data_IF_931196188819
#
_entry.id   IF_931196188819
#
_cell.length_a   1.000
_cell.length_b   1.000
_cell.length_c   1.000
_cell.angle_alpha   90.00
_cell.angle_beta   90.00
_cell.angle_gamma   90.00
#
_symmetry.space_group_name_H-M   'P 1'
#
loop_
_entity.id
_entity.type
_entity.pdbx_description
1 polymer ?
#
# COMPACT_ATOMS: atom_id res chain seq x y z
N UNK A 1 8.79 12.26 55.98
CA UNK A 1 9.82 11.99 54.75
C UNK A 1 8.87 12.34 53.36
N UNK A 2 8.62 13.66 52.77
CA UNK A 2 8.53 14.07 51.42
C UNK A 2 9.02 13.36 50.30
N UNK A 3 8.34 12.60 49.39
CA UNK A 3 8.58 12.35 47.96
C UNK A 3 8.74 13.77 46.97
N UNK A 4 10.59 14.17 46.87
CA UNK A 4 10.10 14.98 45.46
C UNK A 4 9.37 14.72 44.29
N UNK A 5 8.87 15.89 43.87
CA UNK A 5 8.47 14.98 42.20
C UNK A 5 9.36 15.14 41.12
N UNK A 6 9.32 14.11 40.24
CA UNK A 6 10.24 13.61 39.80
C UNK A 6 9.94 14.56 38.03
N UNK A 7 10.66 15.43 37.98
CA UNK A 7 10.90 16.40 36.99
C UNK A 7 10.72 16.06 35.06
N UNK A 8 9.86 16.08 34.66
CA UNK A 8 9.49 15.81 33.42
C UNK A 8 10.34 16.28 32.54
N UNK A 9 11.49 16.31 32.01
CA UNK A 9 12.11 16.53 31.23
C UNK A 9 11.52 16.71 29.79
N UNK A 10 10.76 17.35 29.24
CA UNK A 10 10.16 17.48 27.62
C UNK A 10 11.32 18.64 26.97
N UNK A 11 12.48 18.03 26.53
CA UNK A 11 13.39 18.20 25.70
C UNK A 11 13.24 18.04 24.45
N UNK A 12 12.11 18.72 23.59
CA UNK A 12 11.52 18.76 22.18
C UNK A 12 11.77 20.15 22.13
N UNK A 13 13.20 20.32 21.65
CA UNK A 13 13.53 21.71 20.52
C UNK A 13 12.84 21.86 20.02
N UNK A 14 11.95 22.96 19.68
CA UNK A 14 11.00 23.79 19.52
C UNK A 14 12.16 24.66 18.45
N UNK A 15 12.78 23.77 17.19
CA UNK A 15 13.42 25.31 16.22
C UNK A 15 12.63 26.67 16.00
N UNK A 16 13.59 27.33 16.94
CA UNK A 16 12.97 28.77 17.06
C UNK A 16 12.35 29.27 15.41
N UNK A 17 11.71 29.74 15.08
CA UNK A 17 10.82 30.24 13.93
C UNK A 17 11.92 31.49 13.66
N UNK A 18 12.49 31.80 12.48
CA UNK A 18 13.38 32.79 12.50
C UNK A 18 12.93 33.99 11.31
N UNK A 19 11.79 33.53 10.50
CA UNK A 19 10.80 34.16 9.77
C UNK A 19 9.94 35.05 10.96
N UNK A 20 9.61 36.38 10.77
CA UNK A 20 8.58 36.75 11.37
C UNK A 20 7.59 36.85 10.66
N UNK A 21 7.31 36.45 9.07
CA UNK A 21 5.56 36.17 8.47
C UNK A 21 5.03 34.69 9.08
N UNK A 22 6.24 34.11 8.90
CA UNK A 22 6.43 32.39 9.48
C UNK A 22 5.22 32.64 11.33
N UNK A 23 5.92 33.26 11.97
CA UNK A 23 6.07 33.01 13.22
C UNK A 23 4.29 34.17 13.42
N UNK A 24 4.00 35.08 12.87
CA UNK A 24 2.61 36.31 12.97
C UNK A 24 1.60 35.04 12.14
N UNK A 25 1.92 34.59 11.34
CA UNK A 25 1.10 33.31 11.08
C UNK A 25 0.33 32.47 12.01
N UNK A 26 1.33 31.69 12.69
CA UNK A 26 1.32 30.35 13.36
C UNK A 26 0.45 31.04 14.73
N UNK A 27 0.94 32.39 15.19
CA UNK A 27 0.54 33.11 16.24
C UNK A 27 -1.26 33.21 16.03
N UNK A 28 -1.50 33.53 14.64
CA UNK A 28 -2.69 33.84 14.33
C UNK A 28 -3.47 32.67 14.03
N UNK A 29 -3.10 31.45 13.57
CA UNK A 29 -3.72 30.31 13.44
C UNK A 29 -3.47 29.80 14.95
N UNK A 30 -3.00 29.68 15.76
CA UNK A 30 -3.32 29.04 16.99
C UNK A 30 -4.59 29.74 17.87
N UNK A 31 -5.20 31.36 17.25
CA UNK A 31 -6.10 31.47 17.78
C UNK A 31 -7.17 31.02 17.31
N UNK A 32 -8.15 30.01 17.82
CA UNK A 32 -9.38 29.38 17.20
C UNK A 32 -10.16 30.34 16.54
N UNK A 33 -10.34 31.64 17.26
CA UNK A 33 -11.58 32.52 16.84
C UNK A 33 -11.09 32.82 15.33
N UNK A 34 -9.64 33.76 15.15
CA UNK A 34 -8.92 33.97 14.31
C UNK A 34 -8.96 32.71 13.02
N UNK A 35 -8.70 31.84 13.42
CA UNK A 35 -8.85 30.38 12.27
C UNK A 35 -10.11 30.45 11.92
N UNK A 36 -11.47 30.12 12.43
CA UNK A 36 -12.61 30.38 12.33
C UNK A 36 -12.99 31.52 11.28
N UNK A 37 -12.62 32.43 11.68
CA UNK A 37 -12.96 33.69 10.65
C UNK A 37 -12.52 33.73 9.47
N UNK A 38 -11.11 33.72 9.36
CA UNK A 38 -10.25 33.12 8.18
C UNK A 38 -11.08 32.11 7.05
N UNK A 39 -11.41 30.78 7.93
CA UNK A 39 -11.93 29.83 7.13
C UNK A 39 -13.66 30.10 6.52
N UNK A 40 -14.63 31.00 7.56
CA UNK A 40 -15.92 31.51 6.97
C UNK A 40 -15.48 32.60 5.99
N UNK A 41 -14.72 33.19 5.54
CA UNK A 41 -14.53 34.46 5.11
C UNK A 41 -14.37 34.57 3.76
N UNK A 42 -13.15 32.47 3.52
CA UNK A 42 -12.31 32.54 2.13
C UNK A 42 -13.38 31.37 1.90
N UNK A 43 -13.60 30.15 2.35
CA UNK A 43 -13.83 29.24 1.97
C UNK A 43 -15.76 29.25 1.28
N UNK A 44 -15.70 28.47 0.24
CA UNK A 44 -17.43 28.52 -0.19
C UNK A 44 -17.97 28.41 0.72
N UNK A 45 -19.35 29.36 0.89
CA UNK A 45 -20.76 29.38 1.85
C UNK A 45 -21.35 28.51 2.16
N UNK A 46 -21.65 27.74 0.72
CA UNK A 46 -21.84 25.88 0.91
C UNK A 46 -21.16 25.27 1.73
N UNK A 47 -20.03 24.93 1.68
CA UNK A 47 -18.96 24.14 2.46
C UNK A 47 -18.67 24.79 4.02
N UNK A 48 -19.02 26.02 4.21
CA UNK A 48 -18.93 26.88 5.42
C UNK A 48 -20.04 26.15 6.44
N UNK A 49 -21.19 26.37 6.14
CA UNK A 49 -22.46 25.72 6.61
C UNK A 49 -22.42 24.16 6.91
N UNK A 50 -21.49 23.31 6.10
CA UNK A 50 -21.29 21.96 6.81
C UNK A 50 -20.66 21.31 7.39
N UNK A 51 -19.10 22.58 8.19
CA UNK A 51 -18.36 22.62 9.17
C UNK A 51 -18.68 22.72 10.40
N UNK A 52 -18.60 21.75 11.67
CA UNK A 52 -18.82 21.89 12.55
C UNK A 52 -17.69 22.85 13.10
N UNK A 53 -17.87 23.92 13.15
CA UNK A 53 -16.58 24.81 13.83
C UNK A 53 -16.49 24.58 15.25
N UNK A 54 -17.22 24.03 15.87
CA UNK A 54 -17.09 23.69 17.83
C UNK A 54 -16.49 22.55 17.82
N UNK A 55 -15.93 21.72 17.16
CA UNK A 55 -15.06 20.99 16.65
C UNK A 55 -13.47 20.97 16.19
N UNK A 56 -13.48 22.26 15.67
CA UNK A 56 -11.98 22.73 15.33
C UNK A 56 -10.78 22.68 16.23
N UNK A 57 -10.36 22.22 15.72
CA UNK A 57 -8.83 21.69 16.60
C UNK A 57 -7.99 21.68 16.05
N UNK A 58 -6.73 22.57 16.00
CA UNK A 58 -5.39 22.68 15.64
C UNK A 58 -4.49 21.19 15.97
N UNK A 59 -4.43 20.64 15.29
CA UNK A 59 -3.13 19.31 15.30
C UNK A 59 -1.69 19.20 15.34
N UNK A 60 -1.43 20.61 16.17
CA UNK A 60 0.12 20.53 16.22
C UNK A 60 0.71 19.28 16.88
N UNK A 61 1.93 18.47 16.90
CA UNK A 61 2.53 17.84 17.32
C UNK A 61 1.88 16.43 17.65
N UNK A 62 0.63 16.20 16.88
CA UNK A 62 -0.03 14.58 16.89
C UNK A 62 0.59 13.83 15.71
N UNK A 63 0.24 12.81 16.31
CA UNK A 63 0.77 11.36 15.80
C UNK A 63 0.18 11.17 13.89
N UNK A 64 -0.72 11.93 13.87
CA UNK A 64 -1.29 12.16 11.76
C UNK A 64 -0.94 12.80 11.81
N UNK A 65 0.33 13.93 11.84
CA UNK A 65 1.04 14.52 11.34
C UNK A 65 2.84 14.10 11.09
N UNK A 66 3.29 13.16 11.60
CA UNK A 66 4.27 12.27 11.94
C UNK A 66 4.52 11.93 10.39
N UNK A 67 5.88 12.21 10.02
CA UNK A 67 6.59 11.64 8.68
C UNK A 67 6.20 12.78 7.65
N UNK A 68 4.95 13.96 7.56
CA UNK A 68 4.89 14.70 7.11
C UNK A 68 5.93 15.81 6.87
N UNK A 69 6.12 15.99 5.82
CA UNK A 69 7.31 17.18 5.55
C UNK A 69 6.23 18.47 5.36
N UNK A 70 5.33 18.87 6.67
CA UNK A 70 4.91 19.72 6.63
C UNK A 70 5.48 21.28 7.01
N UNK A 71 5.59 22.14 6.10
CA UNK A 71 6.67 23.45 6.95
C UNK A 71 6.17 23.82 7.99
N UNK A 72 7.24 25.08 8.68
CA UNK A 72 6.46 25.78 10.02
C UNK A 72 5.70 26.58 9.80
N UNK A 73 5.43 26.84 7.93
CA UNK A 73 4.58 27.71 8.16
C UNK A 73 2.57 27.16 7.99
N UNK A 74 3.13 26.18 7.81
CA UNK A 74 1.37 25.27 8.08
C UNK A 74 1.05 24.87 9.50
N UNK A 75 -0.37 25.06 8.94
CA UNK A 75 -1.14 24.50 9.96
C UNK A 75 -2.50 23.34 9.65
N UNK A 76 -2.61 22.61 10.62
CA UNK A 76 -3.62 21.52 10.00
C UNK A 76 -4.85 21.20 11.32
N UNK A 77 -5.85 21.53 10.75
CA UNK A 77 -6.84 21.52 12.04
C UNK A 77 -7.69 20.24 11.59
N UNK A 78 -8.03 19.35 12.70
CA UNK A 78 -8.94 18.19 12.90
C UNK A 78 -10.72 19.08 12.90
N UNK A 79 -11.56 18.62 12.47
CA UNK A 79 -13.48 18.99 12.37
C UNK A 79 -13.99 18.22 12.13
N UNK A 80 -15.27 18.14 12.15
CA UNK A 80 -16.34 17.32 11.39
C UNK A 80 -16.68 18.33 10.37
N UNK A 81 -17.16 17.34 9.39
CA UNK A 81 -17.96 18.01 8.33
C UNK A 81 -18.84 17.02 7.93
N UNK A 82 -20.50 17.44 8.32
CA UNK A 82 -21.65 16.36 8.34
C UNK A 82 -21.74 15.22 9.23
N UNK A 83 -20.95 15.52 10.58
CA UNK A 83 -20.57 14.43 11.18
C UNK A 83 -19.48 13.10 10.73
N UNK A 84 -19.00 13.69 9.58
CA UNK A 84 -17.75 12.70 9.57
C UNK A 84 -16.23 13.28 9.60
N UNK A 85 -15.64 13.01 9.98
CA UNK A 85 -14.03 13.37 10.43
C UNK A 85 -13.38 14.35 8.92
N UNK A 86 -12.60 15.02 9.13
CA UNK A 86 -12.04 16.22 8.19
C UNK A 86 -11.29 16.16 8.05
N UNK A 87 -10.25 17.32 7.53
CA UNK A 87 -9.50 18.02 8.03
C UNK A 87 -8.71 19.28 7.28
N UNK A 88 -8.51 20.55 7.70
CA UNK A 88 -7.97 21.84 6.62
C UNK A 88 -6.45 21.61 7.15
N UNK A 89 -6.60 21.95 6.09
CA UNK A 89 -4.60 22.13 5.98
C UNK A 89 -4.76 23.86 5.11
N UNK A 90 -4.12 24.87 6.24
CA UNK A 90 -3.71 26.15 5.93
C UNK A 90 -2.30 26.38 5.94
N UNK A 91 -1.96 26.26 4.52
CA UNK A 91 -0.50 26.86 4.51
C UNK A 91 -0.66 28.44 4.13
N UNK A 92 0.69 28.72 4.53
CA UNK A 92 1.61 30.01 4.12
C UNK A 92 2.44 29.79 3.34
N UNK A 93 2.25 31.05 2.22
CA UNK A 93 3.28 31.04 1.17
C UNK A 93 3.65 32.28 1.30
N UNK A 94 4.98 32.12 1.39
CA UNK A 94 5.71 34.08 1.67
C UNK A 94 6.91 33.90 1.01
N UNK A 95 6.70 33.70 -0.17
CA UNK A 95 7.60 33.15 -1.03
C UNK A 95 9.09 34.57 -1.45
N UNK A 96 10.34 33.80 -1.32
CA UNK A 96 11.43 34.06 -1.66
C UNK A 96 11.70 33.38 -3.25
N UNK A 97 11.43 32.14 -2.99
CA UNK A 97 11.93 31.52 -4.52
C UNK A 97 10.44 31.08 -5.20
N UNK A 98 10.16 31.14 -6.41
CA UNK A 98 9.14 30.59 -7.10
C UNK A 98 8.90 28.83 -6.84
N UNK A 99 7.83 28.90 -6.91
CA UNK A 99 7.15 27.18 -6.46
C UNK A 99 6.66 27.43 -7.02
N UNK A 100 6.54 26.63 -8.59
CA UNK A 100 5.84 26.23 -10.04
C UNK A 100 4.88 25.09 -9.59
N UNK A 101 5.72 24.23 -8.70
CA UNK A 101 4.48 23.01 -8.35
C UNK A 101 4.14 23.12 -6.62
N UNK A 102 3.43 24.18 -6.76
CA UNK A 102 2.63 24.60 -5.13
C UNK A 102 1.46 23.46 -5.29
N UNK A 103 0.80 23.16 -6.42
CA UNK A 103 -0.28 22.73 -6.71
C UNK A 103 0.36 21.07 -6.06
N UNK A 104 1.19 20.85 -6.65
CA UNK A 104 1.93 18.89 -6.51
C UNK A 104 1.82 19.28 -4.79
N UNK A 105 2.74 19.88 -4.00
CA UNK A 105 3.07 20.10 -2.85
C UNK A 105 1.85 19.69 -1.94
N UNK A 106 0.92 20.65 -2.24
CA UNK A 106 -0.28 20.70 -1.04
C UNK A 106 -0.45 19.11 -1.73
N UNK A 107 -1.17 18.81 -2.99
CA UNK A 107 -1.73 17.77 -3.14
C UNK A 107 -0.53 16.11 -2.06
N UNK A 108 0.44 16.62 -2.19
CA UNK A 108 1.59 15.16 -1.24
C UNK A 108 1.11 15.50 0.03
N UNK A 109 0.82 16.63 0.56
CA UNK A 109 -0.13 17.12 1.83
C UNK A 109 -1.08 16.41 2.24
N UNK A 110 -2.17 16.61 1.12
CA UNK A 110 -3.38 15.89 1.18
C UNK A 110 -3.17 14.07 1.34
N UNK A 111 -2.34 13.30 0.20
CA UNK A 111 -2.07 12.05 0.18
C UNK A 111 -1.21 11.69 1.91
N UNK A 112 -0.30 12.46 2.13
CA UNK A 112 0.09 12.11 3.10
C UNK A 112 -0.62 12.01 4.67
N UNK A 113 -1.55 12.99 4.46
CA UNK A 113 -2.93 12.98 6.06
C UNK A 113 -3.46 11.89 5.44
N UNK A 114 -4.09 11.35 4.18
CA UNK A 114 -4.79 10.13 4.20
C UNK A 114 -4.40 8.91 4.34
N UNK A 115 -3.30 8.68 4.49
CA UNK A 115 -2.21 7.52 4.10
C UNK A 115 -2.19 7.27 5.92
N UNK A 116 -1.86 8.43 7.08
CA UNK A 116 -1.32 8.70 8.12
C UNK A 116 -2.57 8.36 8.82
N UNK A 117 -4.32 9.01 8.04
CA UNK A 117 -5.00 8.43 8.60
C UNK A 117 -5.71 7.25 8.53
N UNK A 118 -5.29 6.40 7.34
CA UNK A 118 -5.94 5.20 6.72
C UNK A 118 -4.99 4.25 7.81
N UNK A 119 -3.70 4.21 8.27
CA UNK A 119 -2.84 3.58 9.35
C UNK A 119 -3.26 3.35 10.90
N UNK A 120 -4.02 4.80 10.95
CA UNK A 120 -4.25 5.12 12.44
C UNK A 120 -6.19 4.47 12.56
N UNK A 121 -6.58 4.49 11.79
CA UNK A 121 -7.72 3.92 11.74
C UNK A 121 -8.18 3.41 10.72
N UNK A 122 -8.05 2.16 10.73
CA UNK A 122 -8.39 0.58 10.31
C UNK A 122 -9.76 0.03 10.05
N UNK A 123 -10.06 0.04 8.86
CA UNK A 123 -11.34 0.10 8.29
C UNK A 123 -12.38 1.17 8.12
N UNK A 124 -11.99 2.44 8.08
CA UNK A 124 -12.36 3.79 8.10
C UNK A 124 -12.30 4.22 6.50
N UNK A 125 -13.50 4.79 6.00
CA UNK A 125 -12.66 5.29 4.35
C UNK A 125 -12.23 6.61 4.91
N UNK A 126 -11.24 6.96 3.95
CA UNK A 126 -10.72 8.18 3.98
C UNK A 126 -11.47 9.75 4.60
N UNK A 127 -11.06 10.62 5.32
CA UNK A 127 -11.44 11.63 5.46
C UNK A 127 -11.59 12.58 4.10
N UNK A 128 -12.48 13.68 5.07
CA UNK A 128 -12.06 14.78 3.70
C UNK A 128 -11.16 15.55 3.79
N UNK A 129 -10.12 16.04 3.44
CA UNK A 129 -8.96 17.22 3.72
C UNK A 129 -9.24 18.18 2.46
N UNK A 130 -9.31 19.49 3.09
CA UNK A 130 -9.23 20.83 3.12
C UNK A 130 -8.34 21.31 2.77
N UNK A 131 -7.62 21.61 1.14
CA UNK A 131 -5.86 22.56 1.05
C UNK A 131 -6.90 23.98 1.60
N UNK A 132 -6.08 25.35 1.95
CA UNK A 132 -6.45 26.10 1.87
C UNK A 132 -4.72 26.80 1.61
N UNK A 133 -4.44 27.91 0.69
CA UNK A 133 -3.08 28.43 0.68
C UNK A 133 -3.27 30.17 0.58
N UNK A 134 -2.80 30.73 1.74
CA UNK A 134 -2.67 31.93 1.91
C UNK A 134 -0.99 32.66 1.20
N UNK A 135 -1.17 33.25 0.18
CA UNK A 135 -0.33 34.08 -0.53
C UNK A 135 -0.01 35.54 -0.04
N UNK A 136 0.80 35.84 0.12
CA UNK A 136 1.72 36.87 0.61
C UNK A 136 3.28 37.35 -0.53
N UNK A 137 3.09 37.15 -1.54
CA UNK A 137 4.53 36.93 -2.25
C UNK A 137 4.86 38.32 -3.15
N UNK A 138 6.15 38.69 -3.18
CA UNK A 138 6.28 39.80 -4.15
C UNK A 138 5.45 40.28 -5.22
N UNK A 139 5.42 39.01 -5.94
CA UNK A 139 4.25 38.98 -7.25
C UNK A 139 3.01 39.08 -7.65
N UNK A 140 2.31 40.34 -8.03
CA UNK A 140 0.86 39.95 -7.78
C UNK A 140 0.39 40.24 -9.08
N UNK A 141 -0.69 39.27 -9.53
CA UNK A 141 -1.70 38.33 -8.94
C UNK A 141 -0.60 37.60 -8.67
N UNK A 142 -0.98 36.49 -8.05
CA UNK A 142 -0.26 34.88 -7.42
C UNK A 142 0.05 34.51 -8.83
N UNK A 143 1.56 33.86 -9.39
CA UNK A 143 2.11 33.49 -10.75
C UNK A 143 1.56 32.42 -11.10
N UNK A 144 1.66 31.33 -10.47
CA UNK A 144 1.38 29.85 -10.50
C UNK A 144 -0.11 29.35 -10.90
N UNK A 145 -0.29 28.52 -11.72
CA UNK A 145 -1.43 27.60 -11.34
C UNK A 145 -1.38 27.39 -10.11
N UNK A 146 -3.03 26.93 -9.88
CA UNK A 146 -3.41 26.03 -8.44
C UNK A 146 -3.91 24.47 -8.97
N UNK A 147 -3.93 24.46 -10.36
CA UNK A 147 -4.34 23.17 -10.64
C UNK A 147 -3.17 22.37 -10.98
N UNK A 148 -3.44 21.11 -10.25
CA UNK A 148 -1.98 19.84 -10.39
C UNK A 148 -1.95 19.56 -11.62
N UNK A 149 -3.05 19.41 -12.52
CA UNK A 149 -2.70 19.24 -14.28
C UNK A 149 -1.14 20.24 -14.69
N UNK A 150 -1.30 21.42 -14.37
CA UNK A 150 -0.50 22.26 -15.13
C UNK A 150 1.41 22.22 -14.30
N UNK A 151 1.49 21.27 -13.59
CA UNK A 151 2.58 21.09 -12.90
C UNK A 151 3.18 19.65 -14.13
N UNK A 152 2.46 19.16 -14.77
CA UNK A 152 2.82 18.18 -15.88
C UNK A 152 3.55 19.22 -17.22
N UNK A 153 4.63 18.18 -17.87
CA UNK A 153 5.35 18.74 -18.94
C UNK A 153 3.99 18.99 -20.29
N UNK A 154 2.85 18.22 -19.86
CA UNK A 154 1.97 18.49 -21.05
C UNK A 154 0.24 18.55 -20.02
N UNK A 155 0.13 19.59 -19.65
CA UNK A 155 -1.30 19.29 -18.79
C UNK A 155 -2.77 19.04 -19.42
N UNK A 156 -2.82 19.06 -20.75
CA UNK A 156 -3.78 18.80 -21.62
C UNK A 156 -3.86 17.35 -21.49
N UNK A 157 -2.88 16.59 -21.73
CA UNK A 157 -2.70 14.94 -21.69
C UNK A 157 -3.05 14.70 -20.19
N UNK A 158 -1.91 15.28 -19.43
CA UNK A 158 -2.34 14.66 -17.70
C UNK A 158 -4.05 14.88 -17.22
N UNK A 159 -4.52 15.91 -17.57
CA UNK A 159 -5.92 16.28 -17.10
C UNK A 159 -6.75 15.09 -18.19
N UNK A 160 -6.42 14.45 -19.04
CA UNK A 160 -7.19 13.72 -20.12
C UNK A 160 -7.28 12.32 -19.14
N UNK A 161 -5.56 11.87 -18.64
CA UNK A 161 -5.51 10.58 -18.44
C UNK A 161 -4.64 10.38 -17.14
N UNK A 162 -3.95 11.20 -16.45
CA UNK A 162 -3.32 11.27 -15.01
C UNK A 162 -4.69 11.35 -14.20
N UNK A 163 -4.86 10.84 -12.90
CA UNK A 163 -5.32 10.82 -11.39
C UNK A 163 -6.26 10.59 -11.73
N UNK A 164 -7.05 9.81 -12.95
CA UNK A 164 -8.25 9.27 -13.27
C UNK A 164 -8.58 8.35 -12.58
N UNK A 165 -9.69 7.52 -12.47
CA UNK A 165 -10.29 6.17 -12.06
C UNK A 165 -9.16 5.66 -12.68
N UNK A 166 -8.39 4.61 -12.02
CA UNK A 166 -7.79 3.12 -12.52
C UNK A 166 -8.38 2.72 -13.67
N UNK A 167 -7.74 1.66 -14.71
CA UNK A 167 -8.20 0.70 -15.26
C UNK A 167 -8.24 -0.56 -14.66
N UNK A 168 -9.60 -0.86 -15.24
CA UNK A 168 -9.75 -2.24 -14.08
C UNK A 168 -9.52 -3.12 -15.22
N UNK A 169 -9.21 -4.21 -15.53
CA UNK A 169 -9.72 -5.70 -16.19
C UNK A 169 -9.80 -6.37 -15.05
N UNK A 170 -10.97 -7.03 -15.06
CA UNK A 170 -11.86 -7.55 -15.16
C UNK A 170 -11.79 -9.00 -15.43
N UNK A 171 -10.83 -10.02 -14.75
CA UNK A 171 -10.85 -11.55 -15.04
C UNK A 171 -11.93 -12.27 -14.84
N UNK A 172 -12.75 -11.75 -13.77
CA UNK A 172 -13.77 -12.60 -13.09
C UNK A 172 -15.01 -12.82 -14.02
N UNK A 173 -15.07 -11.60 -14.45
CA UNK A 173 -16.92 -11.57 -15.99
C UNK A 173 -16.20 -11.88 -17.45
N UNK A 174 -14.89 -12.04 -17.50
CA UNK A 174 -14.53 -11.97 -19.04
C UNK A 174 -14.62 -13.45 -19.28
N UNK A 175 -15.08 -13.98 -19.95
CA UNK A 175 -15.44 -15.23 -20.65
C UNK A 175 -13.86 -15.57 -21.47
N UNK A 176 -13.65 -17.13 -21.15
CA UNK A 176 -12.65 -18.01 -21.67
C UNK A 176 -12.34 -17.33 -23.50
N UNK A 177 -13.46 -17.22 -23.88
CA UNK A 177 -13.17 -17.22 -25.09
C UNK A 177 -13.03 -15.83 -25.63
N UNK A 178 -13.22 -15.19 -24.59
CA UNK A 178 -12.64 -13.13 -24.94
C UNK A 178 -11.36 -13.25 -24.85
N UNK A 179 -10.75 -14.00 -23.45
CA UNK A 179 -9.48 -14.35 -23.40
C UNK A 179 -8.72 -14.56 -23.87
N UNK A 180 -9.49 -15.87 -24.75
CA UNK A 180 -8.44 -16.18 -25.68
C UNK A 180 -8.51 -15.97 -26.70
N UNK A 181 -8.60 -14.78 -27.72
CA UNK A 181 -8.57 -13.80 -28.26
C UNK A 181 -7.15 -12.77 -28.41
N UNK A 182 -7.00 -12.73 -26.65
CA UNK A 182 -5.43 -12.24 -26.29
C UNK A 182 -4.35 -12.67 -26.72
N UNK A 183 -3.36 -12.59 -27.73
CA UNK A 183 -2.44 -13.57 -28.13
C UNK A 183 -1.57 -14.18 -26.79
N UNK A 184 -0.45 -13.65 -26.79
CA UNK A 184 0.32 -14.32 -25.86
C UNK A 184 0.37 -14.14 -24.37
N UNK A 185 -0.81 -12.88 -24.08
CA UNK A 185 -0.89 -12.58 -22.46
C UNK A 185 -1.89 -13.18 -22.09
N UNK A 186 -2.88 -13.81 -23.17
CA UNK A 186 -4.29 -15.15 -22.60
C UNK A 186 -3.86 -16.14 -22.01
N UNK A 187 -2.56 -16.84 -22.32
CA UNK A 187 -2.49 -17.82 -20.83
C UNK A 187 -2.28 -17.18 -19.36
N UNK A 188 -1.86 -15.96 -19.51
CA UNK A 188 -1.45 -15.48 -17.84
C UNK A 188 -3.06 -15.29 -17.52
N UNK A 189 -3.83 -14.29 -18.20
CA UNK A 189 -5.06 -13.96 -17.77
C UNK A 189 -6.22 -15.24 -17.57
N UNK A 190 -6.12 -16.53 -17.83
CA UNK A 190 -6.70 -18.18 -17.94
C UNK A 190 -6.09 -17.95 -16.68
N UNK A 191 -4.89 -18.71 -16.51
CA UNK A 191 -4.44 -18.80 -15.43
C UNK A 191 -4.54 -18.18 -13.96
N UNK A 192 -4.54 -16.21 -13.86
CA UNK A 192 -4.94 -16.36 -13.14
C UNK A 192 -6.82 -16.33 -12.66
N UNK A 193 -7.44 -16.35 -14.09
CA UNK A 193 -8.71 -16.45 -13.53
C UNK A 193 -9.65 -17.52 -13.24
N UNK A 194 -8.82 -18.59 -13.31
CA UNK A 194 -9.11 -20.42 -13.08
C UNK A 194 -7.98 -20.59 -11.82
N UNK A 195 -7.36 -19.50 -11.06
CA UNK A 195 -6.18 -20.30 -10.45
C UNK A 195 -6.91 -21.09 -8.63
N UNK A 196 -8.17 -20.15 -8.46
CA UNK A 196 -8.66 -20.33 -7.43
C UNK A 196 -10.33 -21.79 -7.97
N UNK A 197 -10.22 -21.91 -8.79
CA UNK A 197 -10.98 -23.15 -9.43
C UNK A 197 -10.75 -24.55 -9.01
N UNK A 198 -11.59 -25.33 -8.01
CA UNK A 198 -10.85 -26.85 -7.72
C UNK A 198 -10.05 -27.67 -8.94
N UNK A 199 -10.60 -27.71 -9.95
CA UNK A 199 -10.66 -28.11 -11.45
C UNK A 199 -9.30 -27.49 -11.94
N UNK A 200 -8.82 -26.18 -11.26
CA UNK A 200 -7.55 -25.67 -12.12
C UNK A 200 -6.32 -26.84 -12.84
N UNK A 201 -6.09 -27.36 -12.37
CA UNK A 201 -5.31 -28.63 -13.14
C UNK A 201 -5.48 -29.15 -14.04
N UNK A 202 -6.87 -29.67 -13.78
CA UNK A 202 -7.29 -30.14 -15.44
C UNK A 202 -7.92 -29.65 -16.36
N UNK A 203 -8.33 -28.12 -15.88
CA UNK A 203 -8.28 -27.33 -16.89
C UNK A 203 -6.61 -26.72 -17.40
N UNK A 204 -5.87 -26.28 -17.11
CA UNK A 204 -4.86 -25.92 -17.11
C UNK A 204 -3.94 -26.90 -17.66
N UNK A 205 -4.16 -28.12 -17.57
CA UNK A 205 -3.80 -29.71 -18.52
C UNK A 205 -4.28 -29.03 -20.23
N UNK A 206 -5.75 -28.95 -20.07
CA UNK A 206 -6.50 -29.15 -21.51
C UNK A 206 -6.44 -27.81 -22.37
N UNK A 207 -6.20 -26.09 -21.19
CA UNK A 207 -6.06 -25.18 -22.37
C UNK A 207 -4.86 -24.51 -22.39
N UNK A 208 -3.86 -25.04 -21.85
CA UNK A 208 -2.22 -24.57 -21.73
C UNK A 208 -1.43 -25.51 -22.97
N UNK A 209 -1.88 -26.90 -22.28
CA UNK A 209 -0.39 -28.08 -22.17
C UNK A 209 -1.34 -28.31 -23.97
N UNK A 210 -2.14 -28.93 -23.94
CA UNK A 210 -2.94 -29.74 -25.22
C UNK A 210 -3.26 -28.99 -26.10
N UNK A 211 -3.33 -27.43 -25.85
CA UNK A 211 -4.02 -26.57 -26.56
C UNK A 211 -2.52 -26.13 -27.54
N UNK A 212 -1.48 -26.44 -27.39
CA UNK A 212 -0.23 -25.87 -27.95
C UNK A 212 0.32 -24.69 -27.39
N UNK A 213 -0.51 -23.97 -26.88
CA UNK A 213 -0.34 -22.41 -26.01
C UNK A 213 0.80 -22.64 -25.54
N UNK A 214 1.63 -23.18 -24.37
CA UNK A 214 3.00 -23.29 -23.85
C UNK A 214 3.76 -23.73 -25.21
N UNK A 215 3.60 -23.84 -25.87
CA UNK A 215 4.51 -24.34 -27.19
C UNK A 215 5.14 -22.94 -27.61
N UNK A 216 3.50 -22.04 -27.89
CA UNK A 216 3.85 -20.63 -28.36
C UNK A 216 4.54 -20.09 -28.05
N UNK A 217 3.94 -19.76 -26.33
CA UNK A 217 4.57 -19.12 -25.54
C UNK A 217 6.41 -19.29 -25.21
N UNK A 218 6.65 -20.56 -25.55
CA UNK A 218 8.06 -20.91 -25.45
C UNK A 218 8.86 -20.23 -26.32
N UNK A 219 8.18 -20.80 -27.77
CA UNK A 219 8.56 -20.05 -28.88
C UNK A 219 8.39 -18.82 -29.41
N UNK A 220 7.93 -17.57 -28.95
CA UNK A 220 7.76 -16.09 -29.13
C UNK A 220 7.92 -15.55 -28.08
N UNK A 221 8.54 -15.57 -26.79
CA UNK A 221 9.03 -15.15 -26.02
C UNK A 221 10.32 -15.46 -25.55
N UNK A 222 11.18 -14.78 -24.36
CA UNK A 222 12.53 -15.27 -23.88
C UNK A 222 12.65 -16.63 -23.35
N UNK A 223 13.08 -17.56 -23.44
CA UNK A 223 13.42 -18.76 -22.70
C UNK A 223 13.51 -18.70 -21.08
N UNK A 224 14.36 -17.88 -20.47
CA UNK A 224 13.62 -17.80 -18.97
C UNK A 224 12.60 -17.54 -18.73
N UNK A 225 11.96 -16.45 -19.37
CA UNK A 225 10.69 -16.38 -19.02
C UNK A 225 9.52 -17.43 -19.02
N UNK A 226 9.98 -18.13 -20.24
CA UNK A 226 9.07 -19.24 -20.15
C UNK A 226 9.18 -20.14 -19.42
N UNK A 227 10.25 -20.39 -18.94
CA UNK A 227 10.73 -21.32 -17.50
C UNK A 227 10.30 -21.19 -16.11
N UNK A 228 10.64 -19.53 -16.07
CA UNK A 228 9.97 -18.78 -14.98
C UNK A 228 8.23 -19.10 -14.88
N UNK A 229 7.70 -18.79 -16.22
CA UNK A 229 6.24 -19.16 -15.99
C UNK A 229 5.60 -20.41 -15.59
N UNK A 230 6.30 -21.49 -16.14
CA UNK A 230 6.23 -23.25 -15.57
C UNK A 230 6.53 -23.06 -14.66
N UNK A 231 7.69 -22.61 -13.51
CA UNK A 231 7.57 -22.17 -12.43
C UNK A 231 6.64 -22.19 -11.30
N UNK A 232 6.59 -20.77 -11.80
CA UNK A 232 4.78 -19.94 -11.10
C UNK A 232 3.84 -20.70 -11.28
N UNK A 233 3.49 -21.31 -12.49
CA UNK A 233 2.12 -22.12 -12.95
C UNK A 233 2.48 -23.20 -11.77
N UNK A 234 3.28 -23.97 -11.73
CA UNK A 234 3.57 -24.97 -10.58
C UNK A 234 3.50 -24.88 -9.03
N UNK A 235 3.48 -23.93 -8.72
CA UNK A 235 3.71 -23.08 -7.31
C UNK A 235 2.24 -22.45 -6.98
N UNK A 236 1.32 -21.85 -8.22
CA UNK A 236 0.35 -21.55 -8.23
C UNK A 236 -0.56 -22.64 -7.96
N UNK A 237 -0.57 -23.74 -8.64
CA UNK A 237 -1.01 -25.10 -8.56
C UNK A 237 -1.09 -25.52 -7.32
N UNK A 238 0.28 -25.67 -6.73
CA UNK A 238 0.22 -26.37 -5.11
C UNK A 238 0.14 -25.30 -3.87
N UNK A 239 -0.45 -23.91 -4.31
CA UNK A 239 -0.44 -23.26 -3.30
C UNK A 239 -1.56 -23.24 -2.23
N UNK A 240 -2.73 -23.87 -2.74
CA UNK A 240 -3.76 -24.15 -1.83
C UNK A 240 -4.32 -25.79 -2.16
N UNK A 241 -3.73 -26.82 -2.42
CA UNK A 241 -3.49 -28.11 -2.80
C UNK A 241 -2.39 -28.83 -2.39
N UNK A 242 -2.41 -30.26 -2.40
CA UNK A 242 -1.70 -31.07 -2.82
C UNK A 242 -0.53 -30.54 -3.54
N UNK A 243 0.74 -30.58 -2.88
CA UNK A 243 1.78 -30.12 -3.18
C UNK A 243 1.97 -30.96 -4.68
N UNK A 244 1.69 -32.23 -4.77
CA UNK A 244 1.52 -33.11 -5.90
C UNK A 244 1.10 -32.87 -7.07
N UNK A 245 -0.12 -31.71 -6.95
CA UNK A 245 -0.18 -31.07 -8.39
C UNK A 245 0.61 -30.76 -8.94
N UNK A 246 1.26 -29.50 -8.58
CA UNK A 246 2.65 -28.85 -9.09
C UNK A 246 3.28 -29.71 -9.63
N UNK A 247 3.43 -30.70 -9.03
CA UNK A 247 4.45 -31.26 -9.69
C UNK A 247 4.48 -32.55 -10.88
N UNK A 248 3.10 -32.70 -10.93
CA UNK A 248 2.28 -33.49 -11.93
C UNK A 248 2.27 -32.61 -12.84
N UNK A 249 2.11 -31.49 -13.12
CA UNK A 249 1.99 -30.02 -13.83
C UNK A 249 3.20 -30.35 -14.24
N UNK A 250 4.59 -30.05 -13.51
CA UNK A 250 5.77 -30.23 -14.29
C UNK A 250 6.54 -31.02 -15.21
N UNK A 251 5.99 -32.61 -14.81
CA UNK A 251 5.97 -33.19 -15.49
C UNK A 251 5.11 -33.15 -16.88
N UNK A 252 4.09 -32.79 -17.10
CA UNK A 252 3.12 -32.61 -17.99
C UNK A 252 3.97 -31.82 -19.06
N UNK A 253 4.76 -30.65 -18.23
CA UNK A 253 4.89 -29.53 -19.23
C UNK A 253 6.46 -30.11 -19.63
N UNK A 254 7.34 -30.97 -19.27
CA UNK A 254 8.49 -31.45 -19.54
C UNK A 254 8.08 -32.32 -20.67
N UNK A 255 7.13 -32.96 -20.71
CA UNK A 255 7.06 -33.88 -21.89
C UNK A 255 6.39 -33.06 -23.08
N UNK A 256 5.92 -31.92 -22.88
CA UNK A 256 5.10 -30.88 -23.94
C UNK A 256 6.43 -30.55 -24.81
N UNK A 257 7.35 -29.75 -23.73
CA UNK A 257 8.88 -28.89 -24.26
C UNK A 257 9.68 -29.88 -23.81
N UNK A 258 9.87 -31.00 -24.76
CA UNK A 258 11.22 -31.88 -24.69
C UNK A 258 12.45 -31.17 -24.79
N UNK A 259 12.53 -30.00 -25.48
CA UNK A 259 14.18 -29.01 -25.45
C UNK A 259 14.30 -28.42 -24.10
N UNK A 260 13.45 -28.40 -22.87
CA UNK A 260 13.98 -27.45 -21.85
C UNK A 260 13.26 -29.14 -20.39
N UNK A 261 13.11 -29.97 -21.14
CA UNK A 261 12.36 -30.84 -20.29
C UNK A 261 13.35 -31.69 -18.99
N UNK A 262 14.99 -31.21 -19.26
CA UNK A 262 15.50 -31.15 -18.29
C UNK A 262 15.50 -30.37 -17.37
N UNK A 263 15.72 -29.50 -17.47
CA UNK A 263 15.64 -28.69 -16.93
C UNK A 263 14.40 -28.17 -15.96
N UNK A 264 13.22 -28.45 -16.73
CA UNK A 264 12.03 -29.06 -15.70
C UNK A 264 11.69 -29.50 -14.52
N UNK A 265 12.25 -31.09 -15.22
CA UNK A 265 12.80 -32.20 -14.17
C UNK A 265 13.55 -31.95 -13.37
N UNK A 266 14.57 -31.13 -13.19
CA UNK A 266 15.20 -30.46 -11.84
C UNK A 266 14.81 -29.64 -11.07
N UNK A 267 14.26 -28.75 -12.00
CA UNK A 267 13.19 -27.90 -10.73
C UNK A 267 12.19 -28.85 -10.54
N UNK A 268 11.60 -29.54 -10.71
CA UNK A 268 10.59 -30.86 -10.19
C UNK A 268 11.14 -31.25 -8.76
N UNK A 269 12.33 -31.83 -8.97
CA UNK A 269 13.44 -32.21 -7.99
C UNK A 269 13.31 -30.92 -6.74
N UNK A 270 13.82 -30.07 -7.07
CA UNK A 270 13.93 -28.72 -6.00
C UNK A 270 12.43 -28.73 -5.41
N UNK A 271 11.58 -28.55 -6.04
CA UNK A 271 10.09 -28.26 -5.71
C UNK A 271 9.92 -29.29 -4.72
N UNK A 272 10.20 -30.68 -5.20
CA UNK A 272 9.24 -31.55 -3.87
C UNK A 272 10.46 -31.67 -2.93
N UNK A 273 11.85 -31.22 -3.09
CA UNK A 273 12.70 -31.29 -2.04
C UNK A 273 12.35 -29.91 -0.62
N UNK A 274 11.94 -28.88 -1.30
CA UNK A 274 11.44 -27.91 -0.54
C UNK A 274 9.98 -28.03 -0.20
N UNK A 275 9.07 -28.54 -0.60
CA UNK A 275 7.79 -29.31 -0.05
C UNK A 275 7.81 -30.42 1.31
N UNK A 276 9.00 -31.37 1.03
CA UNK A 276 9.16 -32.06 1.95
C UNK A 276 9.89 -31.69 3.05
N UNK A 277 11.01 -30.25 2.86
CA UNK A 277 11.16 -29.26 4.01
C UNK A 277 10.47 -28.54 4.70
N UNK A 278 9.54 -28.23 4.12
CA UNK A 278 8.66 -27.01 4.45
C UNK A 278 7.15 -28.25 5.34
N UNK A 279 6.91 -29.54 4.67
CA UNK A 279 5.82 -30.24 5.19
C UNK A 279 6.58 -30.85 7.15
N UNK A 280 7.83 -31.03 7.11
CA UNK A 280 8.60 -31.30 8.21
C UNK A 280 8.55 -30.11 9.05
N UNK A 281 8.71 -29.22 8.62
CA UNK A 281 9.07 -27.64 9.92
C UNK A 281 7.61 -27.71 10.09
N UNK A 282 6.79 -28.12 9.41
CA UNK A 282 5.17 -27.37 9.43
C UNK A 282 4.84 -28.31 10.22
N UNK A 283 4.98 -29.49 10.70
CA UNK A 283 4.87 -30.76 11.26
C UNK A 283 5.54 -30.26 12.58
N UNK A 284 6.88 -29.91 12.94
CA UNK A 284 7.38 -29.75 14.31
C UNK A 284 7.03 -28.36 14.74
N UNK A 285 6.72 -27.53 14.03
CA UNK A 285 5.72 -26.51 14.56
C UNK A 285 4.54 -26.79 15.13
N UNK A 286 3.45 -27.62 14.43
CA UNK A 286 2.34 -28.38 15.59
C UNK A 286 2.83 -28.91 16.15
N UNK A 287 3.46 -30.20 16.48
CA UNK A 287 4.09 -30.51 17.67
C UNK A 287 4.83 -29.74 18.92
N UNK A 288 5.27 -28.95 18.54
CA UNK A 288 6.04 -27.88 19.22
C UNK A 288 4.51 -27.01 19.88
N UNK A 289 3.38 -26.24 19.27
CA UNK A 289 2.48 -25.54 19.86
C UNK A 289 1.80 -26.86 20.75
N UNK A 290 1.71 -28.10 20.11
CA UNK A 290 0.57 -29.50 21.04
C UNK A 290 1.51 -29.16 22.60
N UNK A 291 2.75 -29.68 22.07
CA UNK A 291 3.34 -30.02 23.60
C UNK A 291 3.49 -28.52 24.61
N UNK A 292 3.74 -27.06 24.06
CA UNK A 292 3.43 -26.29 24.40
C UNK A 292 2.43 -26.23 25.70
N UNK A 293 1.19 -26.42 24.63
CA UNK A 293 -0.35 -26.08 25.18
C UNK A 293 -0.21 -27.24 26.50
N UNK A 294 0.49 -28.48 26.34
CA UNK A 294 0.26 -29.47 27.23
C UNK A 294 1.44 -29.01 28.47
N UNK A 295 2.28 -27.56 28.48
CA UNK A 295 2.79 -27.28 29.66
C UNK A 295 4.53 -27.94 29.55
N UNK A 296 4.90 -28.38 28.31
CA UNK A 296 6.57 -29.33 28.11
C UNK A 296 6.80 -27.80 28.39
N UNK A 297 8.06 -28.18 28.97
CA UNK A 297 9.67 -26.91 29.19
C UNK A 297 10.05 -26.83 27.82
N UNK A 298 10.54 -25.51 27.62
CA UNK A 298 11.39 -25.29 26.60
C UNK A 298 12.22 -25.68 25.96
N UNK A 299 13.35 -25.85 26.60
CA UNK A 299 14.51 -26.96 26.09
C UNK A 299 13.82 -28.56 25.32
N UNK A 300 13.08 -28.36 26.27
CA UNK A 300 12.72 -29.91 25.79
C UNK A 300 11.99 -30.17 24.41
N UNK A 301 11.18 -28.95 24.34
CA UNK A 301 10.34 -28.64 22.95
C UNK A 301 11.52 -28.41 22.15
N UNK A 302 12.65 -27.83 22.44
CA UNK A 302 13.49 -27.27 21.44
C UNK A 302 14.16 -28.40 20.86
N UNK A 303 14.45 -29.52 21.96
CA UNK A 303 15.45 -30.64 21.86
C UNK A 303 14.52 -31.92 20.63
N UNK A 304 13.38 -31.67 20.66
CA UNK A 304 12.63 -32.81 20.45
C UNK A 304 12.30 -31.87 18.85
N UNK A 305 11.82 -30.97 18.92
CA UNK A 305 11.39 -30.46 16.95
C UNK A 305 12.62 -29.63 16.44
N UNK A 306 13.46 -29.32 17.29
CA UNK A 306 14.56 -28.89 16.12
C UNK A 306 14.30 -27.42 15.61
N UNK A 307 13.31 -26.79 16.69
CA UNK A 307 12.84 -25.67 16.30
C UNK A 307 13.99 -24.55 16.79
N UNK A 308 14.30 -23.14 16.27
CA UNK A 308 14.86 -22.20 16.43
C UNK A 308 14.23 -21.27 17.76
N UNK A 309 14.89 -20.92 18.67
CA UNK A 309 14.68 -20.33 19.97
C UNK A 309 13.36 -18.73 20.02
N UNK A 310 13.60 -18.35 18.22
CA UNK A 310 12.48 -17.41 17.97
C UNK A 310 11.55 -17.92 17.08
N UNK A 311 11.23 -19.07 16.70
CA UNK A 311 9.96 -19.97 16.52
C UNK A 311 9.61 -20.29 17.38
N UNK A 312 9.82 -21.12 18.54
CA UNK A 312 9.37 -21.15 19.38
C UNK A 312 8.86 -20.35 20.18
N UNK A 313 9.25 -19.16 20.75
CA UNK A 313 9.07 -17.64 21.24
C UNK A 313 7.18 -17.45 20.49
N UNK A 314 7.56 -17.13 19.27
CA UNK A 314 6.10 -17.12 18.41
C UNK A 314 5.39 -17.91 18.84
N UNK A 315 5.43 -19.04 18.89
CA UNK A 315 4.30 -19.92 19.35
C UNK A 315 3.60 -19.75 20.91
N UNK A 316 4.01 -19.04 21.52
CA UNK A 316 3.99 -18.45 22.95
C UNK A 316 3.17 -17.12 23.25
N UNK A 317 3.23 -16.49 22.21
CA UNK A 317 2.68 -15.11 21.95
C UNK A 317 0.98 -15.32 21.73
N UNK A 318 0.89 -16.18 21.45
CA UNK A 318 -1.05 -16.60 21.22
C UNK A 318 -1.37 -17.67 21.95
#
# INVERSE_FOLDING_TARGET
MAKKPIAVTSSTQAREIKDPFDRLFRLSMQEKKLAVELLRTYLPPELVQKIDFSTLTLLNGSTLLKNLRITHSDCVYGCTIQGQDAYIIVACEHQSDDDELMAFRVLKYVVGLMDNYSRQNANKKLPIILPVVIYHGKRSPYPHSIEIWDCFENPELAKQWALKPFQLIDLTVMSDKEIQQHNLFSAMELVFKHAWEREALDWIKQQLIHSDKLAIIYSDVDSEYAEDFIKCLAEITGHNRPREEGLQLLKLCAEALPTIGEEIMTFAQQFRQEGLQQGRHDKAFEIAKNMLAEGADFQFVKRVTKLSDEEINRLRVH
#
